data_IF_282827249662
#
_entry.id   IF_282827249662
#
_cell.length_a   1.000
_cell.length_b   1.000
_cell.length_c   1.000
_cell.angle_alpha   90.00
_cell.angle_beta   90.00
_cell.angle_gamma   90.00
#
_symmetry.space_group_name_H-M   'P 1'
#
loop_
_entity.id
_entity.type
_entity.pdbx_description
1 polymer ?
#
# COMPACT_ATOMS: atom_id res chain seq x y z
N UNK A 1 37.61 -45.04 13.13
CA UNK A 1 36.31 -44.57 12.42
C UNK A 1 36.02 -43.91 13.60
N UNK A 2 35.89 -42.39 13.69
CA UNK A 2 35.30 -41.95 14.57
C UNK A 2 33.75 -41.04 14.04
N UNK A 3 33.00 -41.73 14.81
CA UNK A 3 31.74 -41.00 14.59
C UNK A 3 31.17 -39.55 14.82
N UNK A 4 30.77 -38.88 13.99
CA UNK A 4 30.85 -37.54 13.71
C UNK A 4 29.24 -37.14 14.43
N UNK A 5 29.14 -36.94 15.95
CA UNK A 5 27.96 -35.91 16.26
C UNK A 5 27.16 -35.09 15.08
N UNK A 6 26.33 -35.25 14.67
CA UNK A 6 25.31 -34.32 13.75
C UNK A 6 24.40 -33.65 14.91
N UNK A 7 24.79 -32.80 15.24
CA UNK A 7 23.86 -31.53 16.15
C UNK A 7 22.76 -31.15 15.42
N UNK A 8 21.73 -31.73 15.90
CA UNK A 8 20.16 -31.42 15.34
C UNK A 8 19.86 -30.10 16.03
N UNK A 9 19.90 -29.15 14.71
CA UNK A 9 19.68 -27.46 15.24
C UNK A 9 18.13 -27.33 15.39
N UNK A 10 17.40 -27.67 16.54
CA UNK A 10 15.96 -27.10 16.50
C UNK A 10 16.07 -25.70 16.28
N UNK A 11 15.34 -25.96 15.11
CA UNK A 11 14.83 -24.13 14.48
C UNK A 11 13.70 -24.29 15.76
N UNK A 12 14.23 -23.09 16.31
CA UNK A 12 13.08 -22.10 16.99
C UNK A 12 12.09 -21.24 16.69
N UNK A 13 10.73 -22.06 16.53
CA UNK A 13 10.05 -21.18 15.56
C UNK A 13 9.41 -19.87 16.63
N UNK A 14 9.70 -18.68 16.88
CA UNK A 14 9.67 -17.90 17.45
C UNK A 14 8.13 -17.73 17.53
N UNK A 15 7.07 -17.55 18.52
CA UNK A 15 6.06 -17.67 18.76
C UNK A 15 5.60 -16.19 18.98
N UNK A 16 5.21 -15.60 17.61
CA UNK A 16 4.47 -14.12 18.03
C UNK A 16 3.58 -14.01 19.08
N UNK A 17 4.28 -13.07 19.78
CA UNK A 17 3.10 -12.64 20.61
C UNK A 17 1.51 -11.75 20.24
N UNK A 18 0.57 -11.96 20.26
CA UNK A 18 -0.42 -11.10 19.90
C UNK A 18 -0.44 -9.63 19.84
N UNK A 19 0.44 -9.14 18.99
CA UNK A 19 0.47 -7.81 18.60
C UNK A 19 0.59 -7.91 17.14
N UNK A 20 -0.37 -6.80 16.87
CA UNK A 20 -0.14 -6.35 14.87
C UNK A 20 0.82 -7.38 14.47
N UNK A 21 0.93 -7.91 13.31
CA UNK A 21 1.86 -8.26 11.96
C UNK A 21 3.07 -7.19 12.34
N UNK A 22 4.09 -7.90 11.58
CA UNK A 22 5.21 -7.31 11.35
C UNK A 22 5.07 -6.58 9.83
N UNK A 23 3.79 -7.33 8.97
CA UNK A 23 3.30 -6.04 7.77
C UNK A 23 2.30 -5.32 7.98
N UNK A 24 1.28 -5.78 9.15
CA UNK A 24 0.62 -4.49 9.77
C UNK A 24 1.03 -3.39 10.18
N UNK A 25 2.38 -3.51 10.76
CA UNK A 25 3.31 -2.26 11.02
C UNK A 25 3.85 -1.28 9.75
N UNK A 26 4.52 -2.07 8.62
CA UNK A 26 5.10 -1.35 7.78
C UNK A 26 3.81 -1.01 6.66
N UNK A 27 2.77 -1.29 6.79
CA UNK A 27 1.41 -1.10 6.13
C UNK A 27 1.67 0.38 6.16
N UNK A 28 1.34 0.44 7.70
CA UNK A 28 0.71 1.65 8.68
C UNK A 28 2.02 2.73 8.16
N UNK A 29 2.91 2.60 8.06
CA UNK A 29 4.50 3.46 8.31
C UNK A 29 4.47 3.71 6.92
N UNK A 30 4.43 2.33 5.43
CA UNK A 30 4.45 2.82 4.57
C UNK A 30 2.91 3.46 4.06
N UNK A 31 1.99 3.89 4.37
CA UNK A 31 0.41 4.67 4.20
C UNK A 31 1.05 6.06 4.32
N UNK A 32 1.89 6.31 5.78
CA UNK A 32 1.98 7.51 6.17
C UNK A 32 3.29 8.28 5.05
N UNK A 33 4.25 7.52 5.20
CA UNK A 33 5.35 8.16 4.20
C UNK A 33 5.03 8.18 2.91
N UNK A 34 4.23 7.93 2.34
CA UNK A 34 3.78 7.69 1.01
C UNK A 34 2.96 8.86 0.71
N UNK A 35 1.45 8.63 1.64
CA UNK A 35 0.17 9.40 1.33
C UNK A 35 0.18 10.77 2.12
N UNK A 36 1.12 11.24 3.31
CA UNK A 36 1.31 12.29 3.68
C UNK A 36 2.90 13.13 3.83
N UNK A 37 3.61 12.61 3.41
CA UNK A 37 5.06 13.02 2.76
C UNK A 37 4.82 14.59 2.26
N UNK A 38 6.03 15.57 2.10
CA UNK A 38 5.90 17.05 2.06
C UNK A 38 5.55 16.59 0.36
N UNK A 39 6.22 15.63 -0.34
CA UNK A 39 5.81 15.37 -2.24
C UNK A 39 4.65 15.21 -2.36
N UNK A 40 3.75 14.35 -1.75
CA UNK A 40 2.27 14.11 -1.81
C UNK A 40 1.82 15.35 -1.39
N UNK A 41 1.98 16.44 -0.18
CA UNK A 41 1.43 17.48 -0.26
C UNK A 41 1.39 18.57 -1.31
N UNK A 42 3.18 18.79 -1.79
CA UNK A 42 3.09 19.17 -3.19
C UNK A 42 2.44 19.14 -4.19
N UNK A 43 2.33 17.39 -4.26
CA UNK A 43 1.36 17.25 -5.67
C UNK A 43 0.18 17.63 -5.93
N UNK A 44 -0.41 17.37 -4.00
CA UNK A 44 -1.69 17.76 -3.74
C UNK A 44 -1.94 19.34 -4.22
N UNK A 45 -1.00 20.18 -3.95
CA UNK A 45 -1.15 21.93 -4.55
C UNK A 45 -0.97 21.93 -6.14
N UNK A 46 -0.64 20.72 -6.97
CA UNK A 46 0.14 21.12 -7.78
C UNK A 46 -1.66 20.58 -8.80
N UNK A 47 -2.19 19.99 -8.17
CA UNK A 47 -3.57 19.26 -8.89
C UNK A 47 -4.65 19.90 -8.00
N UNK A 48 -5.17 21.25 -9.04
CA UNK A 48 -6.03 22.11 -8.37
C UNK A 48 -7.72 21.68 -8.71
N UNK A 49 -7.76 20.01 -9.43
CA UNK A 49 -8.68 19.04 -9.84
C UNK A 49 -8.68 18.70 -8.52
N UNK A 50 -7.92 17.75 -8.08
CA UNK A 50 -8.03 16.76 -6.30
C UNK A 50 -8.31 17.83 -5.80
N UNK A 51 -8.10 19.42 -5.51
CA UNK A 51 -7.73 20.34 -4.03
C UNK A 51 -9.40 21.10 -4.56
N UNK A 52 -9.81 20.85 -5.67
CA UNK A 52 -11.33 22.06 -5.76
C UNK A 52 -12.53 20.59 -5.85
N UNK A 53 -12.11 19.63 -6.52
CA UNK A 53 -13.44 18.71 -6.96
C UNK A 53 -12.98 17.60 -5.80
N UNK A 54 -12.34 17.17 -5.59
CA UNK A 54 -12.26 15.89 -4.86
C UNK A 54 -13.53 15.47 -2.97
N UNK A 55 -13.41 17.01 -2.77
CA UNK A 55 -14.27 17.42 -1.69
C UNK A 55 -15.70 17.84 -1.93
N UNK A 56 -15.84 18.10 -3.57
CA UNK A 56 -17.29 18.87 -3.92
C UNK A 56 -18.15 18.21 -4.59
N UNK A 57 -17.38 16.80 -5.20
CA UNK A 57 -17.69 16.11 -5.88
C UNK A 57 -19.31 15.19 -4.95
N UNK A 58 -20.04 15.46 -4.66
CA UNK A 58 -21.34 14.44 -4.76
C UNK A 58 -21.63 13.81 -3.64
N UNK A 59 -20.58 13.71 -2.58
CA UNK A 59 -20.41 12.66 -1.65
C UNK A 59 -20.11 11.09 -1.69
N UNK A 60 -19.76 11.15 -3.18
CA UNK A 60 -20.04 9.82 -3.67
C UNK A 60 -18.42 9.47 -3.61
N UNK A 61 -17.53 10.59 -3.34
CA UNK A 61 -15.90 10.28 -3.06
C UNK A 61 -15.31 10.76 -1.57
N UNK A 62 -16.68 10.79 -0.67
CA UNK A 62 -16.06 11.11 0.66
C UNK A 62 -15.50 9.98 1.73
N UNK A 63 -15.81 9.04 1.10
CA UNK A 63 -15.82 7.17 1.37
C UNK A 63 -14.12 6.50 1.04
N UNK A 64 -13.22 7.43 0.67
CA UNK A 64 -11.89 6.88 0.37
C UNK A 64 -11.42 6.00 0.82
N UNK A 65 -11.73 6.38 2.75
CA UNK A 65 -10.52 6.13 3.75
C UNK A 65 -11.50 4.66 3.71
N UNK A 66 -12.75 4.28 3.73
CA UNK A 66 -13.85 3.50 4.08
C UNK A 66 -13.69 2.27 2.59
N UNK A 67 -13.90 0.67 3.47
CA UNK A 67 -14.43 -0.25 2.06
C UNK A 67 -15.30 -0.38 1.61
N UNK A 68 -16.48 0.05 2.14
CA UNK A 68 -17.60 0.46 1.39
C UNK A 68 -17.88 2.23 1.30
N UNK A 69 -18.90 1.97 0.03
CA UNK A 69 -19.43 3.36 -0.11
C UNK A 69 -18.76 4.36 -1.06
N UNK A 70 -17.54 3.65 -1.70
CA UNK A 70 -16.64 4.40 -2.67
C UNK A 70 -17.14 4.40 -3.89
N UNK A 71 -17.49 5.29 -4.34
CA UNK A 71 -17.86 5.10 -6.54
C UNK A 71 -16.60 5.12 -6.65
N UNK A 72 -15.69 3.75 -7.09
CA UNK A 72 -14.55 3.73 -7.94
C UNK A 72 -14.66 4.09 -9.13
N UNK A 73 -15.33 4.08 -9.76
CA UNK A 73 -15.80 4.15 -11.16
C UNK A 73 -15.83 5.94 -11.73
N UNK A 74 -16.32 6.97 -10.69
CA UNK A 74 -16.66 7.87 -10.69
C UNK A 74 -15.37 8.50 -10.33
N UNK A 75 -14.51 8.19 -8.96
CA UNK A 75 -13.62 9.07 -7.82
C UNK A 75 -12.46 8.43 -8.80
N UNK A 76 -11.81 7.01 -8.87
CA UNK A 76 -10.36 7.40 -9.16
C UNK A 76 -9.59 7.88 -10.32
N UNK A 77 -10.39 8.36 -11.52
CA UNK A 77 -9.68 9.04 -12.73
C UNK A 77 -9.69 10.32 -12.09
N UNK A 78 -10.48 10.96 -11.23
CA UNK A 78 -9.93 11.88 -10.46
C UNK A 78 -9.04 11.83 -9.54
N UNK A 79 -8.02 10.75 -8.96
CA UNK A 79 -7.23 11.02 -8.64
C UNK A 79 -6.12 10.10 -9.14
N UNK A 80 -5.98 10.02 -10.03
CA UNK A 80 -5.11 9.77 -11.17
C UNK A 80 -4.02 10.59 -11.26
N UNK A 81 -3.95 12.26 -11.27
CA UNK A 81 -2.79 12.66 -11.59
C UNK A 81 -2.07 13.00 -10.44
N UNK A 82 -2.84 13.13 -9.18
CA UNK A 82 -2.70 13.39 -8.00
C UNK A 82 -1.46 12.13 -7.73
N UNK A 83 -2.28 11.19 -7.77
CA UNK A 83 -1.55 9.74 -7.64
C UNK A 83 -0.10 9.59 -8.18
N UNK A 84 -0.48 9.55 -9.51
CA UNK A 84 0.83 9.79 -10.17
C UNK A 84 1.98 9.76 -9.69
N UNK A 85 1.30 11.46 -9.44
CA UNK A 85 2.52 12.74 -9.08
C UNK A 85 3.10 12.19 -7.58
N UNK A 86 2.65 12.01 -6.70
CA UNK A 86 2.96 11.47 -5.14
C UNK A 86 3.54 9.78 -5.36
N UNK A 87 3.48 8.68 -6.24
CA UNK A 87 3.79 7.84 -6.60
C UNK A 87 5.20 7.60 -7.32
N UNK A 88 4.78 8.75 -7.63
CA UNK A 88 6.40 8.78 -8.11
C UNK A 88 7.98 9.71 -7.80
N UNK A 89 7.46 10.26 -7.01
CA UNK A 89 7.93 11.13 -6.01
C UNK A 89 8.52 10.36 -5.24
N UNK A 90 7.63 9.37 -4.40
CA UNK A 90 8.02 7.66 -3.77
C UNK A 90 9.00 6.89 -4.04
N UNK A 91 9.28 7.17 -5.60
CA UNK A 91 9.97 6.27 -6.47
C UNK A 91 9.65 4.62 -6.93
N UNK A 92 7.83 4.56 -6.57
CA UNK A 92 6.77 3.56 -6.50
C UNK A 92 6.66 3.28 -7.86
N UNK A 93 6.92 4.25 -9.12
CA UNK A 93 6.57 4.03 -10.47
C UNK A 93 7.43 3.02 -11.03
N UNK A 94 6.92 2.77 -11.95
CA UNK A 94 8.15 2.10 -13.32
C UNK A 94 8.07 3.52 -14.27
N UNK A 95 9.50 3.11 -15.62
CA UNK A 95 9.32 4.12 -16.27
C UNK A 95 8.05 4.34 -17.05
N UNK A 96 7.75 3.61 -17.29
CA UNK A 96 5.96 3.22 -17.93
C UNK A 96 4.99 3.78 -17.10
N UNK A 97 5.23 4.34 -15.92
CA UNK A 97 4.37 5.53 -15.03
C UNK A 97 3.35 4.01 -14.51
N UNK A 98 3.76 2.54 -14.85
CA UNK A 98 2.82 1.81 -13.63
C UNK A 98 3.47 1.62 -12.74
N UNK A 99 2.65 0.98 -11.58
CA UNK A 99 3.03 0.83 -10.29
C UNK A 99 4.28 -0.18 -9.97
N UNK A 100 4.81 -0.20 -9.22
CA UNK A 100 6.27 -0.73 -9.38
C UNK A 100 6.22 -1.89 -7.79
N UNK A 101 5.30 -2.87 -7.96
CA UNK A 101 5.17 -3.94 -6.84
C UNK A 101 6.94 -4.25 -6.28
N UNK A 102 7.91 -4.14 -7.22
CA UNK A 102 9.00 -4.57 -6.29
C UNK A 102 9.77 -3.42 -5.52
N UNK A 103 9.67 -2.36 -6.12
CA UNK A 103 9.56 -1.06 -5.47
C UNK A 103 8.44 -0.82 -4.21
N UNK A 104 7.51 -0.89 -4.24
CA UNK A 104 6.64 -0.90 -2.86
C UNK A 104 6.88 -1.59 -2.40
N UNK A 105 7.39 -3.51 -2.51
CA UNK A 105 7.91 -4.21 -1.45
C UNK A 105 9.53 -3.65 -0.76
N UNK A 106 10.16 -3.13 -1.08
CA UNK A 106 11.38 -3.09 -0.82
C UNK A 106 11.42 -1.85 -0.14
N UNK A 107 11.08 -0.97 -0.94
CA UNK A 107 11.13 0.58 -0.74
C UNK A 107 10.30 0.99 0.41
N UNK A 108 8.85 0.58 0.65
CA UNK A 108 7.76 1.23 1.31
C UNK A 108 7.59 0.18 2.37
N UNK A 109 7.48 -1.05 2.10
CA UNK A 109 7.65 -2.42 3.31
C UNK A 109 8.69 -3.08 4.03
N UNK A 110 9.26 -2.82 3.51
CA UNK A 110 11.02 -3.06 3.69
C UNK A 110 10.58 -4.59 3.74
N UNK A 111 10.52 -4.91 2.73
CA UNK A 111 10.54 -6.79 2.79
C UNK A 111 9.27 -7.26 4.03
N UNK A 112 8.64 -6.34 4.96
CA UNK A 112 8.23 -6.87 6.24
C UNK A 112 6.90 -8.02 5.78
N UNK A 113 6.53 -7.93 4.72
CA UNK A 113 4.71 -8.34 4.01
C UNK A 113 5.65 -9.88 3.47
N UNK A 114 6.46 -9.77 3.05
CA UNK A 114 6.91 -11.00 1.90
C UNK A 114 7.04 -12.53 1.94
N UNK A 115 6.81 -12.32 3.54
CA UNK A 115 5.99 -14.04 3.93
C UNK A 115 4.71 -13.57 4.66
N UNK A 116 3.78 -12.77 4.90
CA UNK A 116 2.60 -12.54 5.31
C UNK A 116 1.47 -13.30 4.21
N UNK A 117 0.90 -14.23 4.67
CA UNK A 117 -0.14 -15.21 4.00
C UNK A 117 -1.25 -14.06 3.93
N UNK A 118 -1.73 -13.09 4.63
CA UNK A 118 -2.71 -12.43 4.35
C UNK A 118 -2.67 -11.24 3.28
N UNK A 119 -1.21 -10.79 3.36
CA UNK A 119 -1.18 -9.58 2.32
C UNK A 119 -0.99 -11.03 0.98
N UNK A 120 0.04 -11.59 0.76
CA UNK A 120 0.15 -12.35 -0.18
C UNK A 120 -1.34 -12.59 -1.05
N UNK A 121 -2.49 -12.95 -0.18
CA UNK A 121 -4.00 -13.50 -0.84
C UNK A 121 -4.57 -12.51 -1.19
N UNK A 122 -4.43 -11.02 -0.10
CA UNK A 122 -5.53 -9.80 -0.52
C UNK A 122 -4.63 -8.78 -2.01
N UNK A 123 -3.10 -8.77 -1.60
CA UNK A 123 -2.66 -7.88 -2.82
C UNK A 123 -3.10 -7.97 -4.09
N UNK A 124 -2.96 -9.25 -4.94
CA UNK A 124 -3.87 -9.44 -6.35
C UNK A 124 -5.30 -8.66 -6.32
N UNK A 125 -5.87 -8.88 -5.52
CA UNK A 125 -7.39 -8.36 -5.42
C UNK A 125 -7.34 -6.72 -5.50
N UNK A 126 -6.43 -6.11 -4.25
CA UNK A 126 -6.48 -4.84 -4.53
C UNK A 126 -5.70 -4.02 -5.29
N UNK A 127 -4.66 -4.82 -5.40
CA UNK A 127 -4.02 -4.02 -6.69
C UNK A 127 -5.33 -4.54 -8.18
N UNK A 128 -5.37 -5.15 -8.57
CA UNK A 128 -6.54 -5.02 -10.32
C UNK A 128 -7.26 -3.78 -9.46
N UNK A 129 -8.49 -3.65 -8.08
CA UNK A 129 -9.29 -3.15 -8.13
C UNK A 129 -8.36 -1.36 -7.94
N UNK A 130 -7.58 -1.44 -7.68
CA UNK A 130 -6.65 0.37 -7.15
C UNK A 130 -6.04 0.24 -8.30
N UNK A 131 -5.28 -0.23 -8.73
CA UNK A 131 -3.84 0.56 -9.61
C UNK A 131 -4.36 0.88 -10.98
N UNK A 132 -5.59 0.38 -11.42
CA UNK A 132 -5.77 0.97 -12.58
C UNK A 132 -5.55 2.21 -12.62
N UNK A 133 -5.96 3.03 -11.90
CA UNK A 133 -5.78 4.46 -11.77
C UNK A 133 -4.85 5.23 -10.63
N UNK A 134 -4.02 4.56 -10.44
CA UNK A 134 -2.57 4.47 -8.89
C UNK A 134 -3.55 4.93 -7.50
N UNK A 135 -4.52 4.15 -7.56
CA UNK A 135 -5.09 5.07 -6.12
C UNK A 135 -4.62 4.25 -5.19
N UNK A 136 -3.63 4.60 -4.76
CA UNK A 136 -2.93 4.30 -3.94
C UNK A 136 -3.13 4.20 -2.61
N UNK A 137 -4.46 4.96 -2.23
CA UNK A 137 -5.17 5.82 -0.80
C UNK A 137 -6.30 4.26 -0.73
N UNK A 138 -6.72 4.11 -1.91
CA UNK A 138 -7.55 2.59 -1.65
C UNK A 138 -6.95 1.30 -1.48
N UNK A 139 -5.46 1.18 -2.02
CA UNK A 139 -4.59 -0.09 -2.33
C UNK A 139 -4.67 -0.10 -0.76
N UNK A 140 -4.01 0.95 0.34
CA UNK A 140 -3.44 0.85 1.69
C UNK A 140 -5.07 0.62 2.78
N UNK A 141 -6.36 1.21 2.09
CA UNK A 141 -7.12 0.87 2.88
C UNK A 141 -7.45 -0.50 3.08
N UNK A 142 -7.57 -1.13 1.39
CA UNK A 142 -7.55 -2.34 1.22
C UNK A 142 -6.65 -3.64 2.28
N UNK A 143 -5.25 -3.30 1.67
CA UNK A 143 -4.18 -4.34 2.26
C UNK A 143 -4.28 -3.63 3.85
N UNK A 144 -4.60 -2.99 4.59
CA UNK A 144 -4.65 -2.64 6.09
C UNK A 144 -6.08 -3.52 6.96
N UNK A 145 -6.90 -3.56 5.66
CA UNK A 145 -8.23 -4.53 6.02
C UNK A 145 -7.78 -6.08 6.07
N UNK A 146 -6.90 -6.27 5.03
CA UNK A 146 -7.12 -7.86 4.99
C UNK A 146 -5.54 -8.54 6.10
N UNK A 147 -4.42 -7.11 7.05
CA UNK A 147 -3.61 -7.55 7.61
C UNK A 147 -3.67 -7.63 8.96
N UNK A 148 -3.82 -8.54 9.73
CA UNK A 148 -4.23 -8.45 11.20
C UNK A 148 -3.10 -7.54 11.79
#
# INVERSE_FOLDING_TARGET
MTRALMLLIAAAAASSAAGASPCKGALMVAQSNVLYSTDARKCAVKDRIFMNNFNSINGKCYNFKNLTGYDAETCDPLQFNYSQCMLQAAKLLKPDNTFDYVAFETISLKNQCSTDTNFSKAYPNCKNSTMKYLNAIRLFVCLNAAVP
#
